data_IF_348192882130
#
_entry.id   IF_348192882130
#
_cell.length_a   1.000
_cell.length_b   1.000
_cell.length_c   1.000
_cell.angle_alpha   90.00
_cell.angle_beta   90.00
_cell.angle_gamma   90.00
#
_symmetry.space_group_name_H-M   'P 1'
#
loop_
_entity.id
_entity.type
_entity.pdbx_description
1 polymer ?
#
# COMPACT_ATOMS: atom_id res chain seq x y z
N UNK A 1 -26.81 47.52 -25.95
CA UNK A 1 -25.45 46.98 -26.59
C UNK A 1 -24.92 46.54 -25.01
N UNK A 2 -25.59 44.87 -24.74
CA UNK A 2 -24.96 44.06 -23.94
C UNK A 2 -25.38 42.94 -24.01
N UNK A 3 -25.77 42.10 -24.86
CA UNK A 3 -26.02 40.45 -24.42
C UNK A 3 -25.19 39.53 -25.08
N UNK A 4 -24.38 39.73 -25.31
CA UNK A 4 -22.77 39.06 -25.68
C UNK A 4 -22.05 38.60 -24.87
N UNK A 5 -21.95 38.91 -23.54
CA UNK A 5 -20.86 38.77 -22.41
C UNK A 5 -21.49 37.85 -21.71
N UNK A 6 -23.03 37.55 -21.77
CA UNK A 6 -24.04 36.48 -20.65
C UNK A 6 -23.86 34.99 -21.05
N UNK A 7 -23.41 34.89 -22.82
CA UNK A 7 -23.32 33.47 -23.46
C UNK A 7 -22.14 32.93 -23.06
N UNK A 8 -20.93 33.56 -22.53
CA UNK A 8 -19.53 32.84 -22.32
C UNK A 8 -19.49 32.75 -21.35
N UNK A 9 -20.10 33.54 -20.37
CA UNK A 9 -20.26 33.13 -18.34
C UNK A 9 -20.66 31.48 -18.28
N UNK A 10 -21.51 30.77 -18.86
CA UNK A 10 -21.94 28.86 -18.44
C UNK A 10 -20.78 27.94 -19.24
N UNK A 11 -20.10 28.30 -20.66
CA UNK A 11 -19.35 28.25 -20.73
C UNK A 11 -17.95 27.66 -20.12
N UNK A 12 -17.38 28.65 -19.59
CA UNK A 12 -16.10 29.43 -19.07
C UNK A 12 -16.09 28.16 -17.25
N UNK A 13 -18.13 28.16 -16.73
CA UNK A 13 -18.02 27.46 -15.65
C UNK A 13 -18.11 25.78 -16.22
N UNK A 14 -18.62 25.21 -17.34
CA UNK A 14 -18.29 23.98 -17.94
C UNK A 14 -16.81 23.83 -17.68
N UNK A 15 -16.43 24.60 -18.43
CA UNK A 15 -14.62 24.30 -18.40
C UNK A 15 -13.77 24.35 -17.19
N UNK A 16 -14.34 24.67 -16.38
CA UNK A 16 -13.46 25.09 -14.91
C UNK A 16 -14.33 23.69 -14.36
N UNK A 17 -15.43 22.92 -14.43
CA UNK A 17 -15.73 21.84 -14.04
C UNK A 17 -15.26 20.66 -14.05
N UNK A 18 -14.92 21.15 -15.97
CA UNK A 18 -14.28 19.61 -16.40
C UNK A 18 -12.68 19.41 -15.49
N UNK A 19 -12.02 20.98 -15.48
CA UNK A 19 -10.47 20.84 -14.81
C UNK A 19 -11.08 20.18 -13.52
N UNK A 20 -11.44 20.71 -12.96
CA UNK A 20 -11.65 19.91 -11.14
C UNK A 20 -11.80 18.90 -10.97
N UNK A 21 -12.90 18.16 -11.73
CA UNK A 21 -13.26 16.89 -11.77
C UNK A 21 -11.45 15.79 -12.45
N UNK A 22 -10.47 16.00 -12.87
CA UNK A 22 -9.05 15.59 -13.29
C UNK A 22 -8.76 15.81 -11.97
N UNK A 23 -8.57 16.86 -10.81
CA UNK A 23 -7.86 16.59 -10.18
C UNK A 23 -8.24 15.75 -8.88
N UNK A 24 -9.47 15.07 -9.07
CA UNK A 24 -10.10 14.36 -7.69
C UNK A 24 -10.15 12.49 -8.10
N UNK A 25 -9.41 12.25 -8.88
CA UNK A 25 -8.56 10.89 -8.81
C UNK A 25 -7.40 10.42 -7.90
N UNK A 26 -7.67 11.44 -6.57
CA UNK A 26 -6.95 10.68 -5.55
C UNK A 26 -7.91 9.41 -5.32
N UNK A 27 -7.52 8.45 -6.10
CA UNK A 27 -7.83 6.87 -5.75
C UNK A 27 -7.29 7.01 -4.01
N UNK A 28 -7.77 7.15 -3.33
CA UNK A 28 -7.48 6.85 -2.10
C UNK A 28 -7.37 5.17 -2.23
N UNK A 29 -6.70 4.45 -2.40
CA UNK A 29 -6.86 2.91 -2.00
C UNK A 29 -6.20 3.08 -0.72
N UNK A 30 -7.41 3.66 -0.03
CA UNK A 30 -7.70 2.98 1.54
C UNK A 30 -7.39 1.47 1.30
N UNK A 31 -6.60 0.65 1.53
CA UNK A 31 -7.00 -0.71 1.90
C UNK A 31 -8.08 -0.91 2.51
N UNK A 32 -9.20 -1.41 1.63
CA UNK A 32 -9.96 -1.87 2.24
C UNK A 32 -9.35 -3.41 2.99
N UNK A 33 -9.24 -3.09 4.38
CA UNK A 33 -8.81 -4.22 5.36
C UNK A 33 -9.68 -5.15 5.46
N UNK A 34 -8.81 -6.14 4.57
CA UNK A 34 -10.00 -7.64 4.14
C UNK A 34 -9.70 -8.21 5.95
N UNK A 35 -10.91 -9.25 6.21
CA UNK A 35 -10.69 -9.45 7.87
C UNK A 35 -9.70 -10.98 7.50
N UNK A 36 -9.17 -11.28 6.25
CA UNK A 36 -8.54 -12.26 5.91
C UNK A 36 -6.83 -11.63 5.58
N UNK A 37 -5.69 -12.65 5.44
CA UNK A 37 -4.22 -11.68 5.44
C UNK A 37 -3.46 -13.28 5.52
N UNK A 38 -2.49 -12.42 4.09
CA UNK A 38 -1.81 -13.50 3.61
C UNK A 38 -0.37 -13.26 4.99
N UNK A 39 -0.27 -14.66 5.46
CA UNK A 39 1.43 -14.24 6.52
C UNK A 39 2.74 -14.96 6.09
N UNK A 40 3.78 -14.38 6.21
CA UNK A 40 4.73 -15.64 5.95
C UNK A 40 5.94 -14.73 7.32
N UNK A 41 6.87 -15.90 7.15
CA UNK A 41 8.00 -15.66 8.27
C UNK A 41 9.33 -14.71 7.42
N UNK A 42 9.50 -14.11 7.64
CA UNK A 42 11.20 -13.85 7.49
C UNK A 42 11.92 -13.94 8.17
N UNK A 43 13.03 -15.28 8.52
CA UNK A 43 13.54 -15.40 9.70
C UNK A 43 15.04 -15.20 9.36
N UNK A 44 15.39 -14.75 7.82
CA UNK A 44 17.01 -14.09 7.53
C UNK A 44 16.78 -13.24 6.47
N UNK A 45 18.14 -12.72 5.87
CA UNK A 45 18.11 -11.75 4.83
C UNK A 45 18.17 -12.43 3.84
N UNK A 46 18.75 -14.17 3.53
CA UNK A 46 18.57 -15.10 2.47
C UNK A 46 17.72 -14.87 2.29
N UNK A 47 15.95 -15.00 2.62
CA UNK A 47 14.63 -15.29 2.27
C UNK A 47 14.03 -13.63 1.94
N UNK A 48 14.57 -12.63 1.80
CA UNK A 48 13.82 -11.35 1.42
C UNK A 48 13.26 -11.58 0.26
N UNK A 49 14.53 -11.61 -0.93
CA UNK A 49 13.97 -12.05 -2.24
C UNK A 49 12.91 -12.62 -2.52
N UNK A 50 12.49 -14.18 -1.73
CA UNK A 50 11.34 -14.95 -1.89
C UNK A 50 10.52 -14.92 -1.24
N UNK A 51 10.38 -13.62 -0.23
CA UNK A 51 9.19 -13.19 0.62
C UNK A 51 8.88 -11.81 -0.53
N UNK A 52 9.42 -10.97 -1.25
CA UNK A 52 9.14 -9.88 -2.11
C UNK A 52 8.61 -10.87 -3.64
N UNK A 53 8.98 -11.33 -3.85
CA UNK A 53 8.51 -12.46 -5.47
C UNK A 53 6.93 -13.57 -5.03
N UNK A 54 7.09 -13.66 -3.84
CA UNK A 54 6.02 -14.35 -2.85
C UNK A 54 4.82 -12.94 -2.77
N UNK A 55 4.44 -11.88 -2.20
CA UNK A 55 4.32 -10.73 -2.00
C UNK A 55 3.76 -10.08 -3.53
N UNK A 56 4.73 -10.54 -4.54
CA UNK A 56 4.26 -9.85 -5.76
C UNK A 56 3.65 -10.57 -6.57
N UNK A 57 3.75 -11.95 -6.25
CA UNK A 57 3.07 -12.88 -7.49
C UNK A 57 1.39 -13.19 -6.53
N UNK A 58 1.42 -13.04 -5.40
CA UNK A 58 -0.09 -13.18 -4.65
C UNK A 58 -0.84 -11.60 -5.34
N UNK A 59 -0.44 -10.59 -5.01
CA UNK A 59 -0.73 -9.35 -5.68
C UNK A 59 -0.94 -9.31 -7.06
N UNK A 60 -0.07 -10.16 -8.09
CA UNK A 60 -0.43 -10.34 -9.56
C UNK A 60 -1.60 -11.28 -9.94
N UNK A 61 -2.18 -11.58 -8.79
CA UNK A 61 -3.74 -12.34 -8.97
C UNK A 61 -4.59 -11.68 -9.00
N UNK A 62 -4.52 -10.52 -8.83
CA UNK A 62 -5.61 -9.49 -8.28
C UNK A 62 -5.95 -9.66 -6.75
N UNK A 63 -5.31 -10.23 -6.44
CA UNK A 63 -5.89 -10.46 -4.57
C UNK A 63 -5.52 -9.18 -3.89
N UNK A 64 -6.59 -8.69 -3.26
CA UNK A 64 -6.90 -7.52 -2.42
C UNK A 64 -6.70 -7.92 -0.77
N UNK A 65 -6.39 -8.92 -0.26
CA UNK A 65 -6.03 -9.39 1.15
C UNK A 65 -4.91 -8.87 1.50
N UNK A 66 -4.72 -8.49 3.09
CA UNK A 66 -3.92 -7.94 3.27
C UNK A 66 -2.95 -8.97 3.69
N UNK A 67 -1.41 -8.55 3.34
CA UNK A 67 0.06 -9.53 3.15
C UNK A 67 1.00 -8.81 4.31
N UNK A 68 1.13 -9.45 5.17
CA UNK A 68 1.76 -9.67 6.50
C UNK A 68 3.20 -10.44 6.56
N UNK A 69 4.11 -9.69 6.70
CA UNK A 69 5.34 -10.36 6.97
C UNK A 69 5.97 -10.38 8.66
N UNK A 70 5.62 -11.85 9.09
CA UNK A 70 6.53 -11.06 10.66
C UNK A 70 8.03 -11.73 10.57
N UNK A 71 8.92 -10.89 11.26
CA UNK A 71 10.27 -10.68 11.11
C UNK A 71 10.85 -10.72 12.34
N UNK A 72 12.06 -12.24 12.46
CA UNK A 72 12.81 -12.45 13.13
C UNK A 72 13.91 -11.38 13.36
N UNK A 73 14.92 -11.34 14.60
CA UNK A 73 16.19 -10.77 14.60
C UNK A 73 17.13 -11.14 13.98
N UNK A 74 17.14 -11.88 13.11
CA UNK A 74 18.13 -12.79 12.22
C UNK A 74 18.28 -11.81 11.05
N UNK A 75 16.61 -10.87 10.81
CA UNK A 75 16.84 -10.44 9.57
C UNK A 75 17.35 -8.70 9.70
N UNK A 76 18.32 -8.06 8.90
CA UNK A 76 19.30 -6.85 8.83
C UNK A 76 18.13 -6.04 8.75
N UNK A 77 18.16 -4.53 9.11
CA UNK A 77 18.14 -2.87 8.97
C UNK A 77 17.16 -3.22 7.62
N UNK A 78 18.43 -3.36 6.88
CA UNK A 78 18.06 -3.29 5.68
C UNK A 78 17.19 -3.67 4.61
N UNK A 79 16.98 -5.05 5.07
CA UNK A 79 16.31 -6.09 4.81
C UNK A 79 14.79 -5.56 5.31
N UNK A 80 14.63 -5.21 6.29
CA UNK A 80 13.29 -4.33 6.51
C UNK A 80 13.08 -3.34 5.87
N UNK A 81 13.66 -2.02 5.72
CA UNK A 81 13.36 -1.24 4.88
C UNK A 81 13.41 -1.62 3.33
N UNK A 82 13.71 -2.88 2.78
CA UNK A 82 13.65 -2.94 1.81
C UNK A 82 11.89 -3.46 1.13
N UNK A 83 11.69 -4.02 2.57
CA UNK A 83 10.23 -4.81 2.27
C UNK A 83 9.02 -4.36 3.24
N UNK A 84 8.89 -2.89 3.38
CA UNK A 84 8.41 -2.04 3.96
C UNK A 84 7.73 -1.06 2.40
N UNK A 85 8.18 -1.37 1.46
CA UNK A 85 8.23 -0.60 -0.18
C UNK A 85 7.45 -1.70 -0.62
N UNK A 86 7.31 -3.00 -0.17
CA UNK A 86 6.34 -4.42 -0.84
C UNK A 86 4.87 -4.67 -0.22
N UNK A 87 5.08 -4.65 1.26
CA UNK A 87 4.11 -5.20 1.96
C UNK A 87 3.50 -3.71 3.07
N UNK A 88 2.25 -4.13 2.79
CA UNK A 88 1.45 -2.95 3.24
C UNK A 88 1.14 -2.84 4.56
N UNK A 89 1.52 -4.00 5.26
CA UNK A 89 1.68 -4.22 7.03
C UNK A 89 2.69 -4.86 7.18
N UNK A 90 3.94 -3.85 7.60
CA UNK A 90 5.05 -4.44 8.08
C UNK A 90 4.25 -5.13 9.77
N UNK A 91 4.08 -6.16 9.70
CA UNK A 91 3.68 -6.66 11.00
C UNK A 91 5.25 -6.92 12.60
N UNK A 92 5.58 -6.07 13.05
CA UNK A 92 6.59 -5.55 14.09
C UNK A 92 7.20 -7.29 14.19
N UNK A 93 8.65 -7.04 14.28
CA UNK A 93 9.31 -7.78 14.82
C UNK A 93 8.47 -8.61 16.10
N UNK A 94 8.68 -9.80 15.77
CA UNK A 94 8.22 -10.81 16.94
C UNK A 94 9.07 -10.30 18.82
N UNK A 95 8.04 -9.89 19.40
CA UNK A 95 9.22 -9.74 21.09
C UNK A 95 9.64 -11.14 21.32
N UNK A 96 10.79 -11.28 21.29
CA UNK A 96 11.67 -12.46 21.73
C UNK A 96 10.90 -12.37 23.33
N UNK A 97 10.07 -13.40 23.53
CA UNK A 97 9.97 -14.18 24.76
C UNK A 97 10.40 -15.97 24.44
N UNK A 98 11.46 -15.44 24.14
CA UNK A 98 12.52 -16.75 25.30
C UNK A 98 13.43 -16.63 25.95
N UNK A 99 13.25 -16.69 27.26
CA UNK A 99 14.44 -16.52 28.70
C UNK A 99 13.16 -16.28 30.11
N UNK A 100 12.87 -17.55 29.98
CA UNK A 100 12.88 -17.90 31.48
C UNK A 100 11.87 -19.39 32.00
N UNK A 101 13.02 -20.30 31.89
CA UNK A 101 12.30 -21.98 32.09
C UNK A 101 13.48 -21.96 33.22
N UNK A 102 13.06 -21.83 34.44
CA UNK A 102 13.85 -22.25 35.69
C UNK A 102 13.96 -23.73 36.29
#
# INVERSE_FOLDING_TARGET
MKPIAWIFLPFALVLIQSLLSAASSSSSSGSQSSDEAYVTLLYGDEFLLGVRVLGKSIRDTGSSKDMVALISDGVSEYAKRLLEVYLSSLALSLPDRCGHVK
#
